data_IF_064789606206
#
_entry.id   IF_064789606206
#
_cell.length_a   1.000
_cell.length_b   1.000
_cell.length_c   1.000
_cell.angle_alpha   90.00
_cell.angle_beta   90.00
_cell.angle_gamma   90.00
#
_symmetry.space_group_name_H-M   'P 1'
#
loop_
_entity.id
_entity.type
_entity.pdbx_description
1 polymer ?
#
# COMPACT_ATOMS: atom_id res chain seq x y z
N UNK A 1 -0.34 -25.77 -25.20
CA UNK A 1 0.42 -26.02 -24.17
C UNK A 1 -0.67 -25.98 -22.46
N UNK A 2 -1.49 -24.78 -22.35
CA UNK A 2 -2.08 -24.48 -21.11
C UNK A 2 -3.93 -25.24 -21.25
N UNK A 3 -4.51 -26.13 -22.50
CA UNK A 3 -5.59 -26.13 -21.88
C UNK A 3 -5.83 -27.69 -20.62
N UNK A 4 -4.65 -28.64 -20.79
CA UNK A 4 -4.75 -29.85 -19.90
C UNK A 4 -4.91 -29.68 -18.54
N UNK A 5 -4.46 -27.98 -18.33
CA UNK A 5 -3.88 -27.74 -17.33
C UNK A 5 -4.74 -26.99 -16.13
N UNK A 6 -5.56 -26.45 -17.04
CA UNK A 6 -6.73 -25.14 -16.87
C UNK A 6 -8.51 -26.36 -16.79
N UNK A 7 -9.06 -25.87 -15.48
CA UNK A 7 -9.95 -26.67 -15.52
C UNK A 7 -11.59 -25.89 -16.75
N UNK A 8 -12.25 -26.74 -17.40
CA UNK A 8 -13.51 -26.80 -18.05
C UNK A 8 -13.24 -25.37 -19.10
N UNK A 9 -11.44 -25.65 -19.86
CA UNK A 9 -10.75 -24.89 -20.69
C UNK A 9 -11.60 -24.98 -22.13
N UNK A 10 -11.99 -23.90 -22.55
CA UNK A 10 -12.91 -24.29 -24.03
C UNK A 10 -12.29 -22.84 -24.93
N UNK A 11 -12.40 -22.75 -25.90
CA UNK A 11 -12.22 -21.75 -26.91
C UNK A 11 -13.44 -21.49 -27.25
N UNK A 12 -13.67 -20.25 -26.98
CA UNK A 12 -15.40 -19.56 -27.33
C UNK A 12 -15.18 -18.77 -28.76
N UNK A 13 -14.26 -18.02 -29.17
CA UNK A 13 -13.56 -17.77 -30.74
C UNK A 13 -12.37 -17.58 -30.83
N UNK A 14 -12.12 -17.21 -31.69
CA UNK A 14 -10.55 -16.80 -32.13
C UNK A 14 -9.42 -15.81 -31.13
N UNK A 15 -8.45 -16.56 -30.58
CA UNK A 15 -7.89 -15.16 -29.34
C UNK A 15 -8.65 -15.11 -27.97
N UNK A 16 -9.72 -15.92 -27.55
CA UNK A 16 -10.63 -15.66 -26.47
C UNK A 16 -11.12 -17.28 -25.96
N UNK A 17 -10.68 -17.48 -24.57
CA UNK A 17 -10.65 -18.96 -24.41
C UNK A 17 -11.28 -18.66 -22.67
N UNK A 18 -12.01 -19.56 -22.49
CA UNK A 18 -12.71 -19.87 -21.36
C UNK A 18 -12.41 -20.61 -20.32
N UNK A 19 -11.82 -20.50 -18.70
CA UNK A 19 -11.36 -21.78 -17.73
C UNK A 19 -12.41 -20.94 -16.81
N UNK A 20 -12.26 -22.23 -15.61
CA UNK A 20 -12.09 -21.79 -14.21
C UNK A 20 -10.94 -21.04 -13.98
N UNK A 21 -11.26 -20.24 -12.86
CA UNK A 21 -10.28 -19.32 -12.96
C UNK A 21 -9.42 -20.17 -12.04
N UNK A 22 -7.86 -19.89 -11.85
CA UNK A 22 -6.92 -20.49 -10.94
C UNK A 22 -6.43 -19.92 -9.80
N UNK A 23 -7.09 -18.56 -9.71
CA UNK A 23 -6.62 -17.66 -8.33
C UNK A 23 -7.93 -17.62 -7.42
N UNK A 24 -9.21 -17.84 -7.67
CA UNK A 24 -10.27 -17.74 -6.80
C UNK A 24 -11.38 -19.17 -7.05
N UNK A 25 -11.25 -20.28 -7.97
CA UNK A 25 -11.96 -21.66 -7.99
C UNK A 25 -13.16 -21.14 -8.40
N UNK A 26 -13.11 -20.09 -9.04
CA UNK A 26 -14.75 -19.61 -9.46
C UNK A 26 -15.97 -19.18 -7.77
N UNK A 27 -16.54 -20.29 -8.52
CA UNK A 27 -17.59 -20.93 -7.63
C UNK A 27 -17.65 -22.03 -6.33
N UNK A 28 -17.33 -22.22 -5.38
CA UNK A 28 -17.82 -23.47 -4.51
C UNK A 28 -19.13 -24.11 -4.62
N UNK A 29 -20.01 -23.83 -4.90
CA UNK A 29 -21.19 -24.27 -5.01
C UNK A 29 -21.92 -24.83 -6.27
N UNK A 30 -21.05 -23.84 -7.04
CA UNK A 30 -21.54 -24.25 -8.52
C UNK A 30 -20.28 -24.88 -9.41
N UNK A 31 -19.78 -25.71 -9.60
CA UNK A 31 -18.88 -26.30 -9.91
C UNK A 31 -18.75 -26.32 -11.43
N UNK A 32 -19.88 -25.67 -12.22
CA UNK A 32 -20.25 -25.71 -13.30
C UNK A 32 -19.91 -24.67 -13.82
N UNK A 33 -19.76 -22.97 -13.27
CA UNK A 33 -19.09 -22.21 -13.81
C UNK A 33 -17.52 -21.79 -13.92
N UNK A 34 -17.21 -20.88 -15.06
CA UNK A 34 -16.05 -20.80 -15.31
C UNK A 34 -16.09 -19.18 -16.06
N UNK A 35 -15.22 -18.19 -15.18
CA UNK A 35 -15.31 -16.91 -15.23
C UNK A 35 -13.54 -16.38 -15.64
N UNK A 36 -13.02 -17.78 -15.71
CA UNK A 36 -11.66 -16.76 -15.96
C UNK A 36 -11.52 -16.87 -17.60
N UNK A 37 -10.80 -15.78 -18.01
CA UNK A 37 -10.62 -15.58 -19.85
C UNK A 37 -9.30 -15.25 -20.33
N UNK A 38 -8.97 -16.14 -20.95
CA UNK A 38 -7.44 -15.12 -22.21
C UNK A 38 -8.32 -14.91 -23.45
N UNK A 39 -7.71 -13.33 -23.64
CA UNK A 39 -7.73 -12.30 -24.68
C UNK A 39 -6.59 -12.11 -24.68
N UNK A 40 -6.50 -11.92 -26.71
CA UNK A 40 -5.61 -11.16 -26.99
C UNK A 40 -5.77 -9.46 -26.93
N UNK A 41 -4.60 -8.75 -26.95
CA UNK A 41 -4.78 -7.56 -26.93
C UNK A 41 -3.49 -7.19 -27.39
N UNK A 42 -3.13 -6.76 -28.75
CA UNK A 42 -2.10 -6.83 -29.27
C UNK A 42 -1.34 -7.93 -30.23
N UNK A 43 0.11 -7.96 -29.56
CA UNK A 43 0.12 -9.01 -29.96
C UNK A 43 0.72 -10.24 -28.20
N UNK A 44 -0.05 -9.71 -27.54
CA UNK A 44 -0.42 -10.33 -26.21
C UNK A 44 -1.21 -11.22 -25.85
N UNK A 45 -1.35 -12.33 -24.96
CA UNK A 45 -2.88 -12.60 -24.35
C UNK A 45 -2.61 -12.05 -22.77
N UNK A 46 -3.57 -11.66 -22.61
CA UNK A 46 -3.79 -11.11 -21.06
C UNK A 46 -5.28 -12.07 -20.67
N UNK A 47 -5.31 -12.37 -19.22
CA UNK A 47 -6.01 -12.76 -18.21
C UNK A 47 -6.59 -11.58 -17.84
N UNK A 48 -8.05 -12.04 -17.38
CA UNK A 48 -9.13 -11.70 -16.74
C UNK A 48 -10.11 -12.53 -16.10
N UNK A 49 -10.59 -12.49 -14.94
CA UNK A 49 -11.55 -13.26 -14.18
C UNK A 49 -12.82 -12.25 -13.81
N UNK A 50 -14.01 -12.72 -14.40
CA UNK A 50 -14.96 -11.72 -13.90
C UNK A 50 -15.51 -11.80 -12.93
N UNK A 51 -15.29 -13.50 -12.13
CA UNK A 51 -15.17 -13.35 -10.74
C UNK A 51 -14.94 -12.57 -9.65
N UNK A 52 -13.38 -12.87 -9.30
CA UNK A 52 -12.61 -12.32 -8.64
C UNK A 52 -12.37 -10.89 -8.90
N UNK A 53 -12.00 -10.33 -10.26
CA UNK A 53 -11.49 -9.40 -10.82
C UNK A 53 -10.40 -8.81 -11.31
N UNK A 54 -9.60 -10.84 -10.93
CA UNK A 54 -7.99 -10.47 -11.22
C UNK A 54 -7.65 -10.06 -12.65
N UNK A 55 -6.90 -9.68 -12.88
CA UNK A 55 -6.13 -9.53 -13.97
C UNK A 55 -4.87 -9.80 -14.20
N UNK A 56 -3.92 -10.27 -15.69
CA UNK A 56 -2.80 -10.40 -15.22
C UNK A 56 -2.42 -10.83 -16.91
N UNK A 57 -1.28 -10.94 -17.25
CA UNK A 57 -0.75 -11.48 -18.34
C UNK A 57 -0.40 -13.20 -18.11
N UNK A 58 -0.29 -13.51 -19.27
CA UNK A 58 -0.61 -15.13 -19.36
C UNK A 58 0.64 -16.07 -18.89
N UNK A 59 1.73 -15.29 -19.27
CA UNK A 59 3.29 -15.54 -18.57
C UNK A 59 3.09 -15.91 -16.81
N UNK A 60 2.16 -14.90 -15.79
CA UNK A 60 1.47 -14.85 -15.04
C UNK A 60 0.97 -16.24 -14.44
N UNK A 61 -0.30 -16.30 -15.06
CA UNK A 61 -0.85 -17.44 -15.07
C UNK A 61 -0.42 -18.80 -15.49
N UNK A 62 0.36 -18.74 -16.34
CA UNK A 62 1.68 -20.17 -16.63
C UNK A 62 2.84 -20.32 -14.88
N UNK A 63 2.83 -19.96 -14.73
CA UNK A 63 3.89 -19.26 -13.18
C UNK A 63 3.30 -20.18 -12.27
N UNK A 64 1.72 -19.86 -12.36
CA UNK A 64 1.01 -20.33 -11.69
C UNK A 64 0.42 -21.56 -11.12
N UNK A 65 0.62 -21.52 -12.19
CA UNK A 65 -0.18 -23.35 -12.48
C UNK A 65 0.69 -24.55 -12.88
N UNK A 66 1.81 -23.88 -13.54
CA UNK A 66 2.89 -24.50 -13.76
C UNK A 66 4.20 -24.10 -14.29
N UNK A 67 4.90 -24.30 -13.46
CA UNK A 67 6.62 -23.49 -13.52
C UNK A 67 7.43 -24.34 -14.97
N UNK A 68 7.04 -25.39 -15.20
CA UNK A 68 7.78 -25.78 -16.50
C UNK A 68 7.55 -25.63 -17.98
N UNK A 69 5.70 -25.31 -18.15
CA UNK A 69 5.38 -24.66 -19.10
C UNK A 69 5.67 -23.08 -19.29
N UNK A 70 5.87 -22.85 -18.11
CA UNK A 70 6.27 -21.31 -17.80
C UNK A 70 7.59 -21.17 -18.38
N UNK A 71 8.61 -22.13 -17.47
CA UNK A 71 10.21 -21.91 -18.46
C UNK A 71 9.77 -21.86 -19.97
N UNK A 72 8.99 -23.00 -20.61
CA UNK A 72 9.38 -23.23 -22.20
C UNK A 72 8.54 -21.91 -22.69
N UNK A 73 7.46 -21.38 -22.23
CA UNK A 73 7.06 -20.36 -22.89
C UNK A 73 7.90 -19.17 -22.65
N UNK A 74 8.68 -19.02 -21.81
CA UNK A 74 9.81 -18.18 -21.59
C UNK A 74 11.00 -18.07 -22.73
N UNK A 75 11.47 -18.97 -22.87
CA UNK A 75 12.09 -20.16 -24.01
C UNK A 75 11.66 -20.07 -25.27
N UNK A 76 10.70 -19.97 -25.57
CA UNK A 76 10.06 -19.98 -26.59
C UNK A 76 10.34 -18.13 -27.14
N UNK A 77 9.51 -17.35 -26.13
CA UNK A 77 9.81 -15.84 -26.41
C UNK A 77 11.39 -15.37 -27.16
N UNK A 78 11.72 -15.86 -26.16
CA UNK A 78 13.28 -15.76 -26.35
C UNK A 78 14.07 -16.12 -28.05
N UNK A 79 13.52 -17.26 -28.02
CA UNK A 79 13.49 -17.81 -29.70
C UNK A 79 13.65 -17.04 -30.56
N UNK A 80 12.22 -16.55 -31.04
CA UNK A 80 11.23 -15.46 -31.95
C UNK A 80 12.09 -13.90 -31.76
N UNK A 81 12.56 -13.87 -30.71
CA UNK A 81 13.65 -12.63 -30.98
C UNK A 81 14.75 -12.65 -31.78
N UNK A 82 14.79 -12.67 -32.89
CA UNK A 82 16.28 -12.95 -33.82
C UNK A 82 17.28 -11.69 -33.12
N UNK A 83 18.63 -12.11 -33.13
CA UNK A 83 19.56 -10.75 -32.85
C UNK A 83 19.36 -9.97 -33.59
N UNK A 84 19.08 -8.65 -32.94
CA UNK A 84 19.51 -7.45 -33.66
C UNK A 84 20.50 -7.22 -33.44
N UNK A 85 21.76 -6.97 -33.44
CA UNK A 85 22.91 -6.27 -32.94
C UNK A 85 22.51 -5.16 -32.20
N UNK A 86 22.79 -5.55 -30.95
CA UNK A 86 22.76 -4.59 -29.65
C UNK A 86 23.87 -4.12 -30.16
N UNK A 87 24.20 -2.94 -30.19
CA UNK A 87 25.11 -1.90 -29.68
C UNK A 87 24.74 -1.79 -27.90
N UNK A 88 25.81 -1.56 -27.39
CA UNK A 88 25.91 -1.30 -25.74
C UNK A 88 25.39 -0.65 -25.12
N UNK A 89 23.66 -0.90 -25.14
CA UNK A 89 22.85 0.28 -24.20
C UNK A 89 23.81 0.62 -23.01
N UNK A 90 24.64 1.68 -22.89
CA UNK A 90 24.98 2.56 -21.73
C UNK A 90 23.33 2.52 -21.32
N UNK A 91 22.76 1.67 -19.83
CA UNK A 91 21.62 2.22 -19.23
C UNK A 91 21.93 3.82 -18.39
N UNK A 92 21.89 4.93 -19.40
CA UNK A 92 22.06 5.96 -18.13
C UNK A 92 20.33 5.59 -17.44
N UNK A 93 20.39 5.18 -16.66
CA UNK A 93 19.04 5.43 -16.06
C UNK A 93 18.66 7.21 -16.24
N UNK A 94 17.91 7.40 -17.03
CA UNK A 94 17.13 9.16 -16.99
C UNK A 94 16.82 9.15 -16.20
N UNK A 95 17.18 10.52 -15.95
CA UNK A 95 16.50 11.30 -14.39
C UNK A 95 15.29 11.16 -14.18
N UNK A 96 14.61 10.20 -13.49
CA UNK A 96 13.57 10.31 -13.41
C UNK A 96 12.89 11.62 -13.37
N UNK A 97 12.38 12.55 -14.03
CA UNK A 97 11.45 14.04 -14.01
C UNK A 97 10.42 13.27 -13.02
N UNK A 98 10.36 14.08 -12.25
CA UNK A 98 9.07 14.37 -11.14
C UNK A 98 8.07 14.50 -12.25
N UNK A 99 7.33 14.01 -12.99
CA UNK A 99 6.13 14.29 -13.53
C UNK A 99 5.89 15.87 -12.54
N UNK A 100 5.60 16.89 -12.72
CA UNK A 100 4.41 17.87 -11.94
C UNK A 100 3.37 17.06 -11.69
N UNK A 101 3.12 16.82 -10.88
CA UNK A 101 1.67 16.33 -10.57
C UNK A 101 0.18 17.79 -10.89
N UNK A 102 -0.44 17.67 -11.66
CA UNK A 102 -1.07 19.12 -11.70
C UNK A 102 -2.29 19.19 -10.45
N UNK A 103 -2.13 17.95 -9.57
CA UNK A 103 -3.06 18.27 -8.83
C UNK A 103 -2.59 18.95 -7.10
N UNK A 104 -1.13 18.73 -7.45
CA UNK A 104 -0.19 19.57 -6.35
C UNK A 104 0.57 21.12 -6.55
N UNK A 105 0.29 21.03 -7.99
CA UNK A 105 0.59 22.55 -8.31
C UNK A 105 0.00 23.94 -7.92
N UNK A 106 -1.22 24.06 -6.90
CA UNK A 106 -1.23 25.43 -6.14
C UNK A 106 -1.26 25.11 -4.77
N UNK A 107 -0.42 23.76 -4.43
CA UNK A 107 -0.30 24.00 -3.16
C UNK A 107 1.28 23.93 -2.60
N UNK A 108 1.22 24.63 -2.01
CA UNK A 108 2.90 25.11 -1.09
C UNK A 108 3.68 24.11 -0.62
N UNK A 109 4.38 23.55 -1.06
CA UNK A 109 5.41 22.40 -0.39
C UNK A 109 5.97 23.01 1.22
N UNK A 110 5.95 21.92 2.03
CA UNK A 110 6.25 22.62 3.63
C UNK A 110 7.93 23.01 3.75
N UNK A 111 8.70 22.76 3.04
CA UNK A 111 10.39 23.21 2.97
C UNK A 111 10.48 24.52 2.13
N UNK A 112 9.22 24.81 1.57
CA UNK A 112 9.20 26.53 0.83
C UNK A 112 8.55 27.58 1.90
N UNK A 113 8.90 27.21 2.84
CA UNK A 113 7.24 27.60 3.88
C UNK A 113 8.59 28.44 4.54
N UNK A 114 8.82 30.09 5.03
CA UNK A 114 9.75 30.48 6.15
C UNK A 114 9.19 29.87 7.68
N UNK A 115 10.59 29.53 8.32
CA UNK A 115 10.26 28.84 9.80
C UNK A 115 9.16 29.64 10.61
N UNK A 116 8.84 30.80 10.11
CA UNK A 116 8.08 31.54 11.49
C UNK A 116 6.33 30.99 10.79
N UNK A 117 6.80 30.44 9.49
CA UNK A 117 5.02 30.40 9.02
C UNK A 117 4.56 28.95 10.21
N UNK A 118 2.82 28.96 10.38
CA UNK A 118 2.14 28.34 10.96
C UNK A 118 2.41 26.24 10.87
N UNK A 119 2.30 26.26 9.29
CA UNK A 119 2.30 25.36 8.79
C UNK A 119 3.41 24.87 8.90
N UNK A 120 4.74 25.33 8.93
CA UNK A 120 6.18 24.83 9.15
C UNK A 120 5.98 24.46 10.36
N UNK A 121 6.04 25.58 11.22
CA UNK A 121 6.16 25.28 12.79
C UNK A 121 5.21 24.19 13.51
N UNK A 122 3.86 23.61 13.01
CA UNK A 122 3.66 22.23 12.86
C UNK A 122 3.97 21.28 12.97
N UNK A 123 4.74 21.30 11.71
CA UNK A 123 5.14 19.89 10.92
C UNK A 123 6.61 19.80 11.94
N UNK A 124 7.16 21.25 12.24
CA UNK A 124 8.58 20.86 13.21
C UNK A 124 8.09 20.79 14.67
N UNK A 125 6.54 21.03 15.61
CA UNK A 125 6.85 21.07 16.17
C UNK A 125 5.89 19.40 16.94
N UNK A 126 5.61 18.68 15.45
CA UNK A 126 5.44 17.00 15.24
C UNK A 126 6.93 16.35 15.13
N UNK A 127 8.07 17.02 14.94
CA UNK A 127 9.17 16.41 14.99
C UNK A 127 9.36 15.51 13.78
N UNK A 128 8.56 15.78 12.40
CA UNK A 128 8.22 15.34 11.51
C UNK A 128 9.83 15.02 10.59
N UNK A 129 10.43 14.32 10.10
CA UNK A 129 11.83 14.45 9.60
C UNK A 129 11.49 15.42 8.62
N UNK A 130 13.04 15.97 7.84
CA UNK A 130 12.68 16.95 7.72
C UNK A 130 13.28 16.69 5.81
N UNK A 131 13.10 15.03 5.37
CA UNK A 131 13.09 14.58 4.15
C UNK A 131 11.62 14.29 3.71
N UNK A 132 10.95 15.01 4.43
CA UNK A 132 9.61 14.44 4.05
C UNK A 132 8.64 16.13 3.62
N UNK A 133 9.63 17.21 4.44
CA UNK A 133 9.23 18.53 4.16
C UNK A 133 8.93 18.88 2.40
N UNK A 134 9.59 18.00 0.97
CA UNK A 134 9.35 18.38 -0.09
C UNK A 134 8.26 18.03 -0.41
N UNK A 135 7.51 16.72 0.03
CA UNK A 135 6.63 15.85 -0.02
C UNK A 135 5.05 15.87 0.69
N UNK A 136 5.31 17.17 2.17
CA UNK A 136 4.36 17.80 2.47
C UNK A 136 3.62 19.12 1.89
N UNK A 137 2.60 19.23 1.93
CA UNK A 137 1.85 21.09 1.50
C UNK A 137 1.05 21.33 2.53
N UNK A 138 1.33 22.74 2.13
CA UNK A 138 0.05 23.63 3.17
C UNK A 138 -0.77 23.79 1.93
N UNK A 139 -2.18 23.46 1.85
CA UNK A 139 -3.59 23.97 1.54
C UNK A 139 -4.17 24.69 2.01
N UNK A 140 -4.20 26.17 1.97
CA UNK A 140 -4.96 27.15 2.34
C UNK A 140 -6.51 26.99 2.62
N UNK A 141 -7.00 26.39 1.14
CA UNK A 141 -8.28 26.36 1.08
C UNK A 141 -8.78 25.16 0.48
N UNK A 142 -8.76 24.14 1.78
CA UNK A 142 -8.60 22.58 1.72
C UNK A 142 -9.82 22.11 0.74
N UNK A 143 -11.11 22.47 1.02
CA UNK A 143 -12.44 22.36 0.67
C UNK A 143 -12.72 22.84 -0.88
N UNK A 144 -12.23 24.01 -1.12
CA UNK A 144 -12.41 24.30 -2.51
C UNK A 144 -11.07 23.36 -3.27
N UNK A 145 -9.72 23.16 -3.21
CA UNK A 145 -9.09 22.04 -3.25
C UNK A 145 -9.51 20.79 -3.76
N UNK A 146 -10.20 20.26 -2.79
CA UNK A 146 -10.53 18.96 -2.89
C UNK A 146 -12.07 18.69 -3.64
N UNK A 147 -12.85 19.73 -3.50
CA UNK A 147 -13.91 20.06 -4.36
C UNK A 147 -15.15 19.32 -3.28
N UNK A 148 -14.64 19.03 -1.97
CA UNK A 148 -15.95 18.49 -1.18
C UNK A 148 -16.35 19.65 -0.45
N UNK A 149 -17.75 19.97 -0.68
CA UNK A 149 -18.72 20.75 0.17
C UNK A 149 -18.32 20.93 1.41
N UNK A 150 -18.63 21.92 2.20
CA UNK A 150 -18.02 22.07 3.85
C UNK A 150 -18.79 23.96 3.19
N UNK A 151 -19.30 23.90 4.52
CA UNK A 151 -19.70 25.64 4.96
C UNK A 151 -19.06 26.65 5.32
N UNK A 152 -17.73 25.93 5.90
CA UNK A 152 -16.26 26.47 6.79
C UNK A 152 -15.33 26.36 5.79
N UNK A 153 -13.98 27.24 5.19
CA UNK A 153 -12.87 26.87 4.72
C UNK A 153 -11.99 26.65 5.90
N UNK A 154 -10.88 25.81 5.86
CA UNK A 154 -9.76 26.15 6.26
C UNK A 154 -8.20 25.45 5.90
N UNK A 155 -7.47 26.11 6.65
CA UNK A 155 -5.88 25.31 5.86
C UNK A 155 -5.82 23.88 6.65
N UNK A 156 -5.06 23.06 5.43
CA UNK A 156 -4.79 21.58 5.88
C UNK A 156 -3.22 21.37 5.50
N UNK A 157 -2.78 20.79 6.22
CA UNK A 157 -1.77 19.61 5.58
C UNK A 157 -1.85 18.64 4.82
N UNK A 158 -1.44 18.86 3.87
CA UNK A 158 -1.96 17.90 2.46
C UNK A 158 -0.83 16.83 2.46
N UNK A 159 -0.86 15.28 2.49
CA UNK A 159 -0.03 14.50 2.76
C UNK A 159 -0.66 13.92 1.46
N UNK A 160 0.17 13.45 0.15
CA UNK A 160 -0.13 13.42 -0.84
C UNK A 160 0.63 11.49 -0.74
N UNK A 161 -0.78 10.91 -1.77
CA UNK A 161 -0.76 9.55 -1.63
C UNK A 161 0.40 8.91 -2.65
N UNK A 162 0.92 8.27 -3.70
CA UNK A 162 1.54 8.37 -4.70
C UNK A 162 1.64 6.26 -4.73
N UNK A 163 1.34 6.49 -5.97
CA UNK A 163 2.08 4.85 -6.62
C UNK A 163 2.88 4.35 -6.70
N UNK A 164 3.79 3.44 -7.29
CA UNK A 164 4.70 3.04 -7.34
C UNK A 164 5.50 3.36 -8.43
N UNK A 165 4.56 4.17 -9.36
CA UNK A 165 4.91 4.94 -10.74
C UNK A 165 5.49 6.47 -10.30
N UNK A 166 4.93 6.20 -8.88
CA UNK A 166 5.19 8.27 -8.28
C UNK A 166 3.81 9.41 -8.47
N UNK A 167 2.93 8.57 -9.23
CA UNK A 167 1.90 9.28 -9.93
C UNK A 167 0.69 9.43 -8.17
N UNK A 168 0.14 10.76 -7.96
CA UNK A 168 -0.77 11.01 -6.96
C UNK A 168 -2.06 10.54 -6.95
N UNK A 169 -2.12 9.32 -6.64
CA UNK A 169 -3.69 8.90 -6.73
C UNK A 169 -4.88 9.23 -5.60
N UNK A 170 -4.07 9.45 -4.66
CA UNK A 170 -5.08 10.09 -3.14
C UNK A 170 -4.45 11.19 -2.25
N UNK A 171 -5.13 12.15 -1.68
CA UNK A 171 -4.29 12.86 -0.48
C UNK A 171 -5.00 12.81 1.05
N UNK A 172 -3.98 12.84 1.74
CA UNK A 172 -4.76 13.33 3.00
C UNK A 172 -4.99 14.40 3.61
N UNK A 173 -5.67 15.20 3.88
CA UNK A 173 -5.91 16.91 4.57
C UNK A 173 -5.97 16.32 6.27
N UNK A 174 -4.77 16.82 6.51
CA UNK A 174 -4.52 16.67 8.38
C UNK A 174 -5.03 18.14 8.68
N UNK A 175 -5.95 18.49 9.72
CA UNK A 175 -6.14 19.55 10.35
C UNK A 175 -5.34 20.19 11.26
N UNK A 176 -4.81 21.90 11.38
CA UNK A 176 -3.34 22.57 11.81
C UNK A 176 -4.47 22.27 13.40
N UNK A 177 -5.08 22.65 13.86
CA UNK A 177 -5.77 22.91 15.18
C UNK A 177 -7.04 21.52 15.01
N UNK A 178 -8.19 22.16 15.72
CA UNK A 178 -9.23 21.38 16.76
C UNK A 178 -10.03 21.11 15.39
N UNK A 179 -10.19 21.24 14.36
CA UNK A 179 -10.90 21.48 13.15
C UNK A 179 -11.65 19.49 13.13
N UNK A 180 -12.72 19.32 12.50
CA UNK A 180 -13.49 17.77 13.02
C UNK A 180 -13.99 18.02 11.54
N UNK A 181 -13.86 16.45 10.81
CA UNK A 181 -12.78 15.98 11.24
C UNK A 181 -11.44 16.07 10.73
N UNK A 182 -10.30 15.53 12.20
CA UNK A 182 -9.10 15.66 12.26
C UNK A 182 -8.26 15.47 10.92
N UNK A 183 -8.87 14.37 10.21
CA UNK A 183 -7.95 13.91 9.05
C UNK A 183 -9.17 13.87 7.98
N UNK A 184 -9.07 14.11 6.67
CA UNK A 184 -10.18 13.90 5.12
C UNK A 184 -8.57 13.23 4.11
N UNK A 185 -9.35 11.97 4.05
CA UNK A 185 -8.86 11.33 2.80
C UNK A 185 -9.80 11.58 1.24
N UNK A 186 -9.13 12.13 0.59
CA UNK A 186 -9.76 12.56 -0.75
C UNK A 186 -9.14 11.26 -1.91
N UNK A 187 -9.81 10.47 -2.43
CA UNK A 187 -9.64 10.21 -3.64
C UNK A 187 -9.36 10.75 -4.84
N UNK A 188 -8.36 10.35 -5.65
CA UNK A 188 -8.49 10.80 -6.89
C UNK A 188 -8.53 9.77 -8.32
N UNK A 189 -8.15 8.21 -8.05
CA UNK A 189 -8.71 7.16 -8.44
C UNK A 189 -9.43 6.15 -7.88
N UNK A 190 -9.66 5.25 -8.02
CA UNK A 190 -10.50 4.36 -7.23
C UNK A 190 -8.87 3.43 -7.16
N UNK A 191 -8.44 3.41 -6.18
CA UNK A 191 -6.94 2.97 -5.43
C UNK A 191 -7.39 2.40 -3.93
N UNK A 192 -6.89 1.37 -3.17
CA UNK A 192 -6.78 1.66 -2.07
C UNK A 192 -5.90 2.70 -1.56
N UNK A 193 -6.56 3.40 0.20
CA UNK A 193 -5.89 4.29 0.75
C UNK A 193 -4.02 3.90 1.31
N UNK A 194 -3.65 3.54 0.49
CA UNK A 194 -2.19 3.15 1.14
C UNK A 194 -1.02 3.84 1.23
N UNK A 195 -1.01 4.50 1.68
CA UNK A 195 0.48 5.86 1.50
C UNK A 195 1.78 5.12 1.43
N UNK A 196 2.71 5.93 1.02
CA UNK A 196 4.47 4.97 0.56
C UNK A 196 4.70 4.19 -0.16
N UNK A 197 3.67 4.02 -1.15
CA UNK A 197 3.62 2.70 -2.37
C UNK A 197 5.11 3.12 -3.07
N UNK A 198 5.19 4.53 -3.33
CA UNK A 198 6.48 4.85 -3.90
C UNK A 198 7.76 5.15 -3.58
N UNK A 199 7.86 4.42 -1.99
CA UNK A 199 9.45 4.61 -1.33
C UNK A 199 9.25 2.98 -0.65
N UNK A 200 8.41 2.22 -0.66
CA UNK A 200 8.70 0.88 0.34
C UNK A 200 9.64 -0.37 -0.99
N UNK A 201 10.49 -0.87 -0.08
CA UNK A 201 11.13 -1.97 -1.13
C UNK A 201 10.53 -3.29 -0.40
N UNK A 202 9.50 -3.95 -1.53
CA UNK A 202 8.81 -4.85 -1.25
C UNK A 202 9.68 -5.81 -1.37
N UNK A 203 10.63 -6.14 -1.45
CA UNK A 203 11.96 -7.57 -1.51
C UNK A 203 12.39 -7.81 -0.10
N UNK A 204 12.36 -6.83 0.81
CA UNK A 204 12.75 -7.03 2.56
C UNK A 204 11.57 -6.74 3.06
N UNK A 205 11.55 -6.85 4.42
CA UNK A 205 10.45 -6.53 5.06
C UNK A 205 10.19 -5.26 5.49
N UNK A 206 9.02 -5.35 5.53
CA UNK A 206 8.36 -3.99 5.34
C UNK A 206 7.29 -3.77 6.24
N UNK A 207 7.00 -2.59 7.37
CA UNK A 207 6.04 -2.95 8.42
C UNK A 207 5.01 -1.37 7.76
N UNK A 208 3.81 -1.94 8.96
CA UNK A 208 2.55 -1.06 7.74
C UNK A 208 1.89 -0.52 9.09
N UNK A 209 1.37 0.50 9.20
CA UNK A 209 0.91 1.07 10.77
C UNK A 209 -0.47 1.81 10.47
N UNK A 210 -1.13 2.64 10.89
CA UNK A 210 -2.62 3.04 10.52
C UNK A 210 -2.26 4.50 9.60
N UNK A 211 -1.56 5.54 10.52
CA UNK A 211 -1.35 6.55 10.16
C UNK A 211 -0.21 6.68 9.17
N UNK A 212 -0.69 7.78 8.20
CA UNK A 212 0.86 8.08 7.38
C UNK A 212 1.90 8.59 8.59
N UNK A 213 1.58 9.65 9.25
CA UNK A 213 2.56 10.53 10.19
C UNK A 213 3.41 9.32 10.84
N UNK A 214 2.96 8.39 11.17
CA UNK A 214 3.20 7.46 12.29
C UNK A 214 4.55 6.54 10.92
N UNK A 215 4.21 6.36 10.13
CA UNK A 215 5.17 5.55 8.88
C UNK A 215 5.96 6.64 8.39
N UNK A 216 6.32 7.79 8.73
CA UNK A 216 7.69 8.25 8.97
C UNK A 216 9.04 8.38 9.79
N UNK A 217 8.32 7.84 10.95
CA UNK A 217 9.42 7.57 11.93
C UNK A 217 9.77 5.62 11.74
N UNK A 218 9.21 5.16 10.72
CA UNK A 218 9.68 3.71 10.45
C UNK A 218 10.30 3.52 9.53
N UNK A 219 10.72 2.70 9.14
CA UNK A 219 11.97 2.23 7.92
C UNK A 219 11.03 1.34 7.32
N UNK A 220 11.16 1.87 5.99
CA UNK A 220 10.70 0.65 4.65
C UNK A 220 8.95 0.72 5.48
N UNK A 221 8.13 1.81 5.76
CA UNK A 221 6.92 1.43 6.45
C UNK A 221 5.53 2.10 5.67
N UNK A 222 4.33 1.54 5.05
CA UNK A 222 3.49 2.15 4.89
C UNK A 222 2.22 2.26 5.89
N UNK A 223 1.32 3.16 5.10
CA UNK A 223 0.29 3.38 6.11
C UNK A 223 -1.00 3.23 5.69
N UNK A 224 -2.45 2.51 6.32
CA UNK A 224 -3.41 2.03 5.65
C UNK A 224 -4.15 2.89 6.05
N UNK A 225 -3.92 4.19 6.13
CA UNK A 225 -4.93 5.45 6.28
C UNK A 225 -6.36 5.12 6.78
N UNK A 226 -6.75 4.34 7.72
CA UNK A 226 -8.36 4.13 8.04
C UNK A 226 -8.05 2.70 8.33
N UNK A 227 -7.12 2.24 8.64
CA UNK A 227 -7.04 1.08 9.87
C UNK A 227 -7.69 -0.39 8.40
N UNK A 228 -7.65 0.13 7.41
CA UNK A 228 -8.22 -1.41 6.06
C UNK A 228 -7.32 -1.65 5.99
N UNK A 229 -6.46 -2.98 6.28
CA UNK A 229 -5.25 -4.11 5.98
C UNK A 229 -5.86 -5.02 5.26
N UNK A 230 -7.19 -5.18 4.37
CA UNK A 230 -7.59 -6.68 3.37
C UNK A 230 -6.75 -5.85 2.46
N UNK A 231 -6.15 -4.49 2.40
CA UNK A 231 -5.23 -4.32 0.90
C UNK A 231 -4.15 -4.52 0.56
N UNK A 232 -3.56 -4.93 1.72
CA UNK A 232 -1.84 -4.64 2.25
C UNK A 232 -1.35 -5.54 1.22
N UNK A 233 0.16 -4.90 0.50
CA UNK A 233 0.43 -5.60 -0.61
C UNK A 233 0.86 -6.74 -0.16
N UNK A 234 1.58 -7.93 -1.06
CA UNK A 234 1.92 -9.06 -0.26
C UNK A 234 3.50 -8.76 0.33
N UNK A 235 4.00 -9.91 0.77
CA UNK A 235 5.33 -10.07 1.32
C UNK A 235 5.64 -9.78 2.79
N UNK A 236 6.93 -10.07 3.35
CA UNK A 236 7.58 -9.95 4.65
C UNK A 236 7.02 -8.69 5.69
N UNK A 237 5.84 -8.97 6.06
CA UNK A 237 5.15 -7.88 6.48
C UNK A 237 4.85 -7.84 7.81
N UNK A 238 5.27 -6.72 8.55
CA UNK A 238 5.21 -6.52 10.21
C UNK A 238 4.46 -5.49 10.49
N UNK A 239 3.08 -5.73 11.24
CA UNK A 239 1.59 -4.50 11.15
C UNK A 239 2.36 -4.53 12.94
N UNK A 240 1.98 -2.90 12.59
CA UNK A 240 2.12 -1.97 14.09
C UNK A 240 0.91 -0.82 13.75
N UNK A 241 0.27 -1.62 15.41
CA UNK A 241 -0.95 -1.05 15.03
C UNK A 241 -0.57 -0.15 16.39
N UNK A 242 -1.89 1.12 16.73
CA UNK A 242 -1.62 2.23 17.72
C UNK A 242 -1.77 1.52 19.03
N UNK A 243 -1.40 1.78 20.30
CA UNK A 243 -1.12 0.93 21.65
C UNK A 243 -2.69 1.63 22.42
N UNK A 244 -3.54 0.93 21.71
CA UNK A 244 -4.40 1.29 22.32
C UNK A 244 -5.05 -0.11 23.35
N UNK A 245 -4.44 -0.53 24.44
CA UNK A 245 -4.73 -2.09 25.01
C UNK A 245 -6.21 -1.60 25.72
N UNK A 246 -7.22 -0.58 25.28
CA UNK A 246 -8.35 -0.23 26.16
C UNK A 246 -9.50 -0.99 25.20
N UNK A 247 -9.02 -0.70 23.57
CA UNK A 247 -9.57 -0.36 22.20
C UNK A 247 -10.16 -1.76 22.09
N UNK A 248 -11.44 -1.92 22.17
CA UNK A 248 -12.36 -3.35 21.57
C UNK A 248 -12.43 -3.78 20.59
N UNK A 249 -11.77 -2.63 19.24
CA UNK A 249 -11.69 -2.38 18.09
C UNK A 249 -10.17 -2.99 18.05
N UNK A 250 -9.07 -2.44 18.24
CA UNK A 250 -7.90 -2.43 18.22
C UNK A 250 -7.82 -4.04 18.74
N UNK A 251 -8.20 -4.50 19.86
CA UNK A 251 -7.63 -6.18 20.14
C UNK A 251 -8.60 -6.92 19.23
N UNK A 252 -9.77 -6.82 18.56
CA UNK A 252 -10.63 -7.79 17.84
C UNK A 252 -9.30 -7.60 16.37
N UNK A 253 -9.09 -6.04 16.16
CA UNK A 253 -8.28 -6.69 14.76
C UNK A 253 -7.27 -7.52 14.97
N UNK A 254 -5.90 -7.01 16.37
CA UNK A 254 -4.86 -8.06 16.18
C UNK A 254 -5.54 -9.65 16.36
N UNK A 255 -6.38 -9.91 17.63
CA UNK A 255 -6.94 -10.85 17.17
C UNK A 255 -6.72 -11.67 15.70
N UNK A 256 -7.47 -11.24 14.89
CA UNK A 256 -8.12 -11.34 13.61
C UNK A 256 -7.01 -11.56 12.72
N UNK A 257 -5.68 -10.20 12.57
CA UNK A 257 -4.33 -10.39 12.02
C UNK A 257 -3.59 -11.71 12.74
N UNK A 258 -3.77 -11.98 13.99
CA UNK A 258 -3.11 -13.21 14.45
C UNK A 258 -3.61 -14.51 13.80
N UNK A 259 -5.03 -14.53 13.75
CA UNK A 259 -5.83 -15.63 12.97
C UNK A 259 -5.26 -15.99 11.83
N UNK A 260 -4.74 -15.04 10.95
CA UNK A 260 -4.47 -14.74 9.99
C UNK A 260 -3.28 -15.00 9.42
N UNK A 261 -2.06 -15.46 10.48
CA UNK A 261 -0.95 -15.60 11.08
C UNK A 261 0.54 -14.27 10.04
N UNK A 262 -0.26 -13.19 10.07
CA UNK A 262 0.57 -11.84 10.78
C UNK A 262 1.34 -11.81 11.78
N UNK A 263 2.61 -11.39 11.50
CA UNK A 263 3.64 -10.60 12.43
C UNK A 263 2.56 -9.64 12.78
N UNK A 264 2.81 -9.09 14.10
CA UNK A 264 2.39 -7.66 14.99
C UNK A 264 3.02 -7.29 16.09
N UNK A 265 3.56 -6.10 16.08
CA UNK A 265 3.69 -5.33 17.18
C UNK A 265 2.94 -5.49 18.51
N UNK A 266 3.34 -6.15 19.59
CA UNK A 266 2.28 -5.71 20.54
C UNK A 266 3.20 -4.96 21.59
N UNK A 267 2.90 -3.46 21.77
CA UNK A 267 3.94 -3.04 22.73
C UNK A 267 4.02 -3.29 24.04
N UNK A 268 5.45 -3.09 24.71
CA UNK A 268 5.57 -3.21 26.16
C UNK A 268 5.35 -2.55 27.25
N UNK A 269 5.11 -2.42 28.24
CA UNK A 269 4.41 -2.37 29.57
C UNK A 269 5.19 -0.76 29.69
N UNK A 270 6.42 -0.55 29.08
CA UNK A 270 7.30 0.49 29.15
C UNK A 270 6.44 1.71 28.06
N UNK A 271 5.55 1.36 27.37
CA UNK A 271 5.62 2.43 26.13
C UNK A 271 3.65 2.63 26.58
N UNK A 272 3.92 3.88 27.44
CA UNK A 272 2.67 4.33 27.19
C UNK A 272 1.83 5.02 26.65
N UNK A 273 2.63 5.90 25.54
CA UNK A 273 2.23 6.73 24.42
C UNK A 273 1.13 6.04 23.62
N UNK A 274 0.17 6.74 23.20
CA UNK A 274 -0.62 5.98 22.01
C UNK A 274 -0.49 5.74 20.35
N UNK A 275 0.49 6.28 20.38
CA UNK A 275 1.06 6.34 18.81
C UNK A 275 2.38 6.50 18.62
N UNK A 276 2.74 6.58 17.29
CA UNK A 276 4.39 6.92 17.04
C UNK A 276 4.80 7.87 16.96
N UNK A 277 3.76 8.62 16.90
CA UNK A 277 3.86 10.42 16.91
C UNK A 277 4.64 11.01 18.34
N UNK A 278 3.26 10.23 19.14
CA UNK A 278 3.18 10.68 20.00
C UNK A 278 4.51 10.44 20.96
N UNK A 279 5.19 8.46 20.74
CA UNK A 279 6.36 8.00 20.84
C UNK A 279 7.27 9.21 21.06
N UNK A 280 7.55 9.54 19.77
CA UNK A 280 8.47 10.66 19.75
C UNK A 280 8.43 11.97 19.98
N UNK A 281 7.38 12.51 20.50
CA UNK A 281 7.10 13.72 21.33
C UNK A 281 7.51 13.51 22.69
N UNK A 282 7.17 12.07 22.92
CA UNK A 282 7.81 12.02 24.30
C UNK A 282 9.16 11.72 24.56
N UNK A 283 10.12 11.71 23.53
CA UNK A 283 11.24 11.65 23.45
C UNK A 283 12.01 9.90 23.76
N UNK A 284 10.38 8.97 23.56
CA UNK A 284 11.32 7.84 23.21
C UNK A 284 12.15 7.52 21.93
N UNK A 285 13.38 6.97 22.13
CA UNK A 285 14.62 6.94 21.00
C UNK A 285 14.20 5.30 20.48
N UNK A 286 14.93 5.18 19.86
CA UNK A 286 15.10 3.61 18.92
C UNK A 286 13.77 3.14 18.74
N UNK A 287 12.65 3.71 18.43
CA UNK A 287 11.40 3.24 18.17
C UNK A 287 11.44 2.15 16.86
N UNK A 288 12.16 1.72 16.05
CA UNK A 288 12.58 0.33 15.37
C UNK A 288 13.11 -0.31 15.93
N UNK A 289 14.18 -0.19 16.73
CA UNK A 289 14.59 -1.28 17.74
C UNK A 289 13.61 -1.85 18.65
N UNK A 290 12.86 -1.09 19.15
CA UNK A 290 11.41 -1.39 20.28
C UNK A 290 10.11 -2.48 19.16
N UNK A 291 10.14 -1.71 17.96
CA UNK A 291 8.98 -2.54 17.29
C UNK A 291 9.48 -3.82 16.41
N UNK A 292 10.95 -3.90 16.58
CA UNK A 292 12.00 -5.25 16.01
C UNK A 292 11.67 -6.28 17.27
N UNK A 293 11.72 -6.01 18.31
CA UNK A 293 12.06 -6.70 19.57
C UNK A 293 11.25 -7.06 20.44
N UNK A 294 9.45 -6.11 19.75
CA UNK A 294 8.29 -6.95 20.31
C UNK A 294 7.05 -6.99 18.92
N UNK A 295 8.05 -7.61 18.22
CA UNK A 295 7.50 -8.32 16.84
C UNK A 295 7.06 -9.84 17.30
N UNK A 296 5.78 -10.59 17.47
CA UNK A 296 5.02 -11.31 17.07
C UNK A 296 4.42 -12.26 16.58
N UNK A 297 4.57 -13.41 16.11
CA UNK A 297 3.29 -14.53 15.61
C UNK A 297 2.76 -15.66 16.03
N UNK A 298 1.88 -16.21 15.53
CA UNK A 298 1.04 -17.60 16.10
C UNK A 298 1.04 -17.54 17.52
N UNK A 299 1.33 -18.61 18.28
CA UNK A 299 0.52 -18.95 19.65
C UNK A 299 1.58 -17.35 20.75
N UNK A 300 2.97 -17.18 20.13
CA UNK A 300 3.44 -16.20 21.27
C UNK A 300 2.74 -15.28 21.00
N UNK A 301 2.43 -14.49 19.75
CA UNK A 301 1.69 -13.19 19.83
C UNK A 301 0.46 -13.18 20.53
N UNK A 302 -0.39 -14.59 20.74
CA UNK A 302 -1.76 -14.57 21.26
C UNK A 302 -1.66 -14.61 23.01
N UNK A 303 -0.61 -14.83 23.05
CA UNK A 303 0.09 -14.80 24.62
C UNK A 303 0.43 -13.85 25.22
N UNK A 304 1.18 -12.55 24.63
CA UNK A 304 1.76 -11.27 24.23
C UNK A 304 0.41 -10.74 24.44
N UNK A 305 -0.67 -10.65 23.50
CA UNK A 305 -1.98 -9.95 23.22
C UNK A 305 -2.54 -10.67 24.71
N UNK A 306 -2.67 -11.10 25.06
CA UNK A 306 -3.76 -11.94 26.38
C UNK A 306 -3.07 -11.03 27.32
N UNK A 307 -1.70 -10.63 27.67
CA UNK A 307 -1.28 -9.97 28.66
C UNK A 307 -1.07 -8.35 28.40
N UNK A 308 -1.22 -7.86 27.05
CA UNK A 308 -1.44 -6.73 26.80
C UNK A 308 -2.50 -5.83 27.08
N UNK A 309 -3.50 -6.83 26.97
CA UNK A 309 -4.73 -6.09 26.68
C UNK A 309 -5.24 -5.99 27.70
N UNK A 310 -6.27 -4.57 28.12
CA UNK A 310 -6.72 -4.11 29.65
C UNK A 310 -8.37 -3.94 29.45
N UNK A 311 -8.98 -4.70 29.24
CA UNK A 311 -10.12 -4.81 29.10
C UNK A 311 -11.34 -6.55 29.67
#
# INVERSE_FOLDING_TARGET
MVSPRLEKFKKVRDSLFNFRCPYCGDSLKFRNKARGYFYKKKNDFLYKCHNCGKGTTFGKVLELIDLDTYKQYVMERYKDSSPRHQEPEFNFEAPKFKKKDSKLETLTPINKLNGDHPARQFVESRQLPEEFYSDLYLCPKFFKWSKIQSQQEHPRLVIPFRDETGEVFAAQGRAFGKEVPKYLTIKFDDKPKIFGLDRVDFTRRFYVVEGPIDSMFVNNCLAVAGADFRYMPPGDTTIVLDNEPRSREIIKLMERLIHQEYELVIWPDTITQKDINDMVLAGVKDIQTIIDNNTFSGLEAKMKLAAWKRI
#
